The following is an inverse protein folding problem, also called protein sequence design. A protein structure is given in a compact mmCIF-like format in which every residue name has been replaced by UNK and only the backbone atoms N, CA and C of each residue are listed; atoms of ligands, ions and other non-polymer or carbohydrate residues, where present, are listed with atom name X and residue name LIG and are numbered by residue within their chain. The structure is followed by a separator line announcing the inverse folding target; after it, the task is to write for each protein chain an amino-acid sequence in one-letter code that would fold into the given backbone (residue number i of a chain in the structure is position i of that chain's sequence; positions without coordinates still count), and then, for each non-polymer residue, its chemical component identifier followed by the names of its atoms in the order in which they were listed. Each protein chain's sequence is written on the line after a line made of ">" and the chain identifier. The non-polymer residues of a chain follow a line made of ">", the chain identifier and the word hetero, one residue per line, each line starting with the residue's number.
data_IF_418178036024
#
_entry.id   IF_418178036024
#
_cell.length_a   1.000
_cell.length_b   1.000
_cell.length_c   1.000
_cell.angle_alpha   90.00
_cell.angle_beta   90.00
_cell.angle_gamma   90.00
#
_symmetry.space_group_name_H-M   'P 1'
#
loop_
_entity.id
_entity.type
_entity.pdbx_description
1 polymer ?
#
# COMPACT_ATOMS: atom_id res chain seq x y z
N UNK A 1 -9.75 11.57 8.88
CA UNK A 1 -9.11 11.14 8.14
C UNK A 1 -9.42 10.19 7.07
N UNK A 2 -9.65 8.89 6.92
CA UNK A 2 -10.29 7.85 6.02
C UNK A 2 -11.74 8.14 5.71
N UNK A 3 -12.13 8.64 6.38
CA UNK A 3 -13.78 8.94 6.17
C UNK A 3 -13.88 10.24 5.24
N UNK A 4 -13.21 11.64 6.13
CA UNK A 4 -13.12 12.92 5.07
C UNK A 4 -12.28 12.69 3.92
N UNK A 5 -11.73 11.72 3.30
CA UNK A 5 -11.37 10.95 2.09
C UNK A 5 -12.03 10.56 1.59
N UNK A 6 -13.05 9.53 1.98
CA UNK A 6 -14.39 9.15 1.19
C UNK A 6 -15.32 10.52 0.69
N UNK A 7 -15.51 11.60 1.63
CA UNK A 7 -16.08 12.66 1.28
C UNK A 7 -15.55 13.40 0.59
N UNK A 8 -14.48 13.32 0.07
CA UNK A 8 -13.80 13.86 -0.93
C UNK A 8 -13.63 13.65 -2.11
N UNK A 9 -14.45 12.23 -2.31
CA UNK A 9 -14.35 11.44 -3.69
C UNK A 9 -13.56 10.12 -3.62
N UNK A 10 -12.84 9.95 -2.59
CA UNK A 10 -11.72 8.36 -2.93
C UNK A 10 -12.60 7.34 -2.07
N UNK A 11 -13.24 6.38 -3.14
CA UNK A 11 -14.13 5.89 -3.00
C UNK A 11 -13.83 4.46 -2.57
N UNK A 12 -12.31 4.07 -2.77
CA UNK A 12 -11.61 2.71 -2.48
C UNK A 12 -10.62 2.39 -1.88
N UNK A 13 -11.22 2.83 -0.46
CA UNK A 13 -10.13 2.99 0.66
C UNK A 13 -10.29 1.48 1.30
N UNK A 14 -9.17 0.99 1.90
CA UNK A 14 -8.77 -0.10 2.69
C UNK A 14 -8.34 0.22 3.83
N UNK A 15 -8.74 -0.09 4.92
CA UNK A 15 -7.92 0.77 6.31
C UNK A 15 -7.79 -1.18 6.57
N UNK A 16 -6.93 -0.96 7.38
CA UNK A 16 -6.25 -1.54 8.20
C UNK A 16 -5.72 -1.41 9.74
N UNK A 17 -6.01 -2.42 10.84
CA UNK A 17 -5.09 -2.32 12.05
C UNK A 17 -5.29 -3.45 12.74
N UNK A 18 -4.23 -3.65 13.35
CA UNK A 18 -3.96 -5.25 14.26
C UNK A 18 -5.11 -5.32 15.43
N UNK A 19 -5.92 -4.36 16.01
CA UNK A 19 -6.54 -4.53 16.57
C UNK A 19 -8.05 -5.20 16.04
N UNK A 20 -8.47 -6.05 16.49
CA UNK A 20 -9.81 -6.68 15.70
C UNK A 20 -11.09 -5.28 16.28
N UNK A 21 -10.92 -4.85 17.59
CA UNK A 21 -11.65 -4.04 18.36
C UNK A 21 -11.76 -2.58 17.21
N UNK A 22 -10.72 -1.72 16.81
CA UNK A 22 -10.77 -1.07 16.20
C UNK A 22 -11.82 -1.68 14.67
N UNK A 23 -11.14 -1.85 14.14
CA UNK A 23 -11.62 -2.60 12.82
C UNK A 23 -13.20 -2.68 13.05
N UNK A 24 -13.95 -3.42 13.71
CA UNK A 24 -15.35 -3.84 13.88
C UNK A 24 -15.61 -2.70 14.55
N UNK A 25 -15.17 -1.59 15.03
CA UNK A 25 -15.68 0.27 15.69
C UNK A 25 -15.65 0.60 14.71
N UNK A 26 -14.94 0.71 13.62
CA UNK A 26 -14.83 1.65 12.53
C UNK A 26 -15.76 0.92 11.39
N UNK A 27 -15.71 -0.03 10.99
CA UNK A 27 -16.68 -0.85 10.18
C UNK A 27 -17.98 -0.56 10.14
N UNK A 28 -18.35 -0.48 11.74
CA UNK A 28 -19.83 -0.40 12.08
C UNK A 28 -19.83 1.17 11.86
N UNK A 29 -19.01 1.72 12.78
CA UNK A 29 -19.08 3.87 12.05
C UNK A 29 -19.66 4.16 10.41
N UNK A 30 -18.70 3.39 9.96
CA UNK A 30 -18.52 3.80 8.37
C UNK A 30 -19.16 2.64 7.52
N UNK A 31 -20.25 1.88 8.07
CA UNK A 31 -21.37 1.46 7.01
C UNK A 31 -21.96 1.67 6.35
N UNK A 32 -22.55 3.03 6.17
CA UNK A 32 -22.90 3.51 4.97
C UNK A 32 -22.17 4.02 3.88
N UNK A 33 -20.74 4.03 3.96
CA UNK A 33 -19.87 4.24 2.96
C UNK A 33 -19.31 2.59 2.42
N UNK A 34 -20.16 1.98 1.51
CA UNK A 34 -20.10 0.93 0.92
C UNK A 34 -18.50 0.73 0.40
N UNK A 35 -17.80 1.69 -0.10
CA UNK A 35 -16.70 1.31 -1.29
C UNK A 35 -15.46 1.57 0.41
N UNK A 36 -15.56 1.59 1.14
CA UNK A 36 -14.63 1.62 2.46
C UNK A 36 -14.26 0.15 2.73
N UNK A 37 -13.43 -0.72 2.54
CA UNK A 37 -12.97 -1.51 3.94
C UNK A 37 -12.49 -1.38 4.97
N UNK A 38 -12.27 -2.67 5.48
CA UNK A 38 -11.78 -2.73 7.12
C UNK A 38 -11.55 -4.03 7.27
N UNK A 39 -10.09 -4.36 7.49
CA UNK A 39 -9.24 -4.90 7.86
C UNK A 39 -8.34 -5.67 8.88
N UNK A 40 -8.45 -6.74 9.68
CA UNK A 40 -7.89 -7.08 10.88
C UNK A 40 -6.32 -7.61 10.32
N UNK A 41 -5.19 -7.09 10.25
CA UNK A 41 -3.92 -7.37 9.76
C UNK A 41 -3.07 -6.17 10.33
N UNK A 42 -1.30 -7.04 10.58
CA UNK A 42 -0.19 -6.38 11.22
C UNK A 42 0.35 -5.94 9.91
N UNK A 43 0.51 -4.48 9.93
CA UNK A 43 0.92 -3.97 9.12
C UNK A 43 2.40 -4.30 8.73
N UNK A 44 2.92 -4.96 9.82
CA UNK A 44 4.88 -5.79 9.42
C UNK A 44 4.42 -6.63 8.46
N UNK A 45 3.33 -7.50 8.08
CA UNK A 45 3.25 -8.33 6.77
C UNK A 45 1.63 -8.08 6.28
N UNK A 46 1.56 -7.65 5.38
CA UNK A 46 0.13 -7.27 4.48
C UNK A 46 0.00 -8.18 3.52
N UNK A 47 -1.29 -8.86 3.80
CA UNK A 47 -1.63 -9.93 3.27
C UNK A 47 -2.58 -9.49 1.94
N UNK A 48 -1.90 -8.41 0.71
CA UNK A 48 -2.14 -8.02 -0.54
C UNK A 48 -1.47 -8.61 -1.44
N UNK A 49 -1.90 -8.58 -2.71
CA UNK A 49 -0.67 -8.60 -4.10
C UNK A 49 -0.15 -7.63 -3.91
N UNK A 50 1.23 -8.18 -4.53
CA UNK A 50 2.47 -7.21 -4.66
C UNK A 50 0.84 -6.15 -5.78
N UNK A 51 1.74 -4.19 -5.99
CA UNK A 51 0.91 -3.25 -6.44
C UNK A 51 -0.63 -3.26 -6.24
N UNK A 52 -1.39 -3.65 -5.14
CA UNK A 52 -2.92 -3.70 -5.18
C UNK A 52 -3.23 -2.08 -4.69
N UNK A 53 -2.14 -1.23 -4.53
CA UNK A 53 -2.90 -0.06 -4.13
C UNK A 53 -2.12 1.23 -4.53
N UNK A 54 -2.03 2.12 -5.00
CA UNK A 54 -1.54 3.32 -5.65
C UNK A 54 -0.96 4.26 -4.66
N UNK A 55 -2.17 4.37 -3.58
CA UNK A 55 -1.60 5.06 -2.65
C UNK A 55 -1.52 4.35 -1.53
N UNK A 56 -0.76 4.78 0.04
CA UNK A 56 -0.78 4.11 1.32
C UNK A 56 -0.61 5.41 2.04
N UNK A 57 -1.65 5.57 3.02
CA UNK A 57 -1.56 6.42 3.77
C UNK A 57 -1.22 5.45 5.76
N UNK A 58 -0.48 6.38 6.15
CA UNK A 58 -0.67 5.59 7.37
C UNK A 58 -0.56 7.28 8.47
N UNK A 59 -1.09 6.52 9.43
CA UNK A 59 -1.20 8.25 10.79
C UNK A 59 -0.65 7.34 12.20
N UNK A 60 0.53 7.76 12.50
CA UNK A 60 0.66 7.52 14.60
C UNK A 60 1.16 5.80 14.14
N UNK A 61 1.09 5.01 13.15
CA UNK A 61 1.30 3.64 13.14
C UNK A 61 2.70 3.70 13.57
N UNK A 62 3.66 4.15 12.68
CA UNK A 62 5.14 4.80 13.33
C UNK A 62 5.35 4.98 14.40
N UNK A 63 4.20 5.99 14.71
CA UNK A 63 5.29 6.64 15.85
C UNK A 63 4.26 5.13 17.05
N UNK A 64 3.52 4.41 17.25
CA UNK A 64 3.00 2.99 17.93
C UNK A 64 4.29 2.32 18.06
N UNK A 65 4.79 1.95 16.82
CA UNK A 65 6.11 0.99 16.19
C UNK A 65 7.32 1.57 17.58
N UNK A 66 7.37 3.19 17.74
CA UNK A 66 8.38 3.62 18.10
C UNK A 66 8.33 4.07 19.92
N UNK A 67 7.35 3.51 20.50
CA UNK A 67 6.79 3.54 21.91
C UNK A 67 7.86 3.49 22.97
N UNK A 68 8.67 2.27 22.01
CA UNK A 68 9.55 2.26 23.47
C UNK A 68 11.03 2.56 23.47
N UNK A 69 11.28 3.85 22.03
CA UNK A 69 12.45 4.28 22.15
C UNK A 69 12.79 5.14 22.93
N UNK A 70 14.18 5.46 23.50
CA UNK A 70 14.11 6.26 24.89
C UNK A 70 14.81 7.49 24.61
N UNK A 71 15.13 7.48 23.01
CA UNK A 71 15.52 8.81 22.43
C UNK A 71 15.21 9.13 20.98
N UNK A 72 14.79 10.53 21.19
CA UNK A 72 14.19 11.12 20.10
C UNK A 72 15.69 11.26 18.86
N UNK A 73 16.61 10.75 19.39
CA UNK A 73 17.81 11.14 18.66
C UNK A 73 18.65 9.84 17.97
N UNK A 74 18.33 8.81 18.75
CA UNK A 74 18.77 7.38 18.62
C UNK A 74 17.92 6.03 18.41
N UNK A 75 17.29 5.75 17.55
CA UNK A 75 16.56 4.66 17.69
C UNK A 75 17.27 3.45 17.88
N UNK A 76 16.75 2.57 18.18
CA UNK A 76 17.58 1.13 18.64
C UNK A 76 17.21 0.10 16.81
N UNK A 77 18.40 -0.94 17.26
CA UNK A 77 18.37 -1.40 16.06
C UNK A 77 17.46 -2.24 15.79
N UNK A 78 16.42 -2.81 16.72
CA UNK A 78 15.45 -3.64 16.86
C UNK A 78 14.08 -2.73 16.02
N UNK A 79 13.84 -1.19 16.68
CA UNK A 79 12.86 -0.41 16.11
C UNK A 79 13.38 -0.14 14.65
N UNK A 80 14.28 0.13 14.53
CA UNK A 80 14.82 0.21 12.95
C UNK A 80 14.74 -1.29 11.94
N UNK A 81 15.04 -1.98 12.52
CA UNK A 81 14.69 -3.04 11.31
C UNK A 81 13.18 -3.28 11.52
N UNK A 82 12.14 -2.98 12.76
CA UNK A 82 10.80 -2.93 12.58
C UNK A 82 10.41 -1.63 11.38
N UNK A 83 10.25 -0.63 11.70
CA UNK A 83 10.10 0.46 10.64
C UNK A 83 10.27 0.07 9.06
N UNK A 84 11.83 -0.77 8.98
CA UNK A 84 12.15 -0.92 7.56
C UNK A 84 11.71 -1.93 7.25
N UNK A 85 11.11 -2.85 8.14
CA UNK A 85 9.78 -3.87 8.24
C UNK A 85 8.71 -3.62 7.06
N UNK A 86 8.00 -2.68 7.84
CA UNK A 86 6.93 -2.09 7.58
C UNK A 86 7.25 -0.85 5.97
N UNK A 87 7.97 -0.50 5.64
CA UNK A 87 8.44 0.35 5.06
C UNK A 87 8.48 -0.51 3.92
N UNK A 88 8.97 -2.06 4.07
CA UNK A 88 9.60 -3.15 2.88
C UNK A 88 8.09 -3.37 2.53
N UNK A 89 6.85 -3.87 3.38
CA UNK A 89 5.68 -3.99 3.09
C UNK A 89 4.88 -3.08 2.47
N UNK A 90 4.80 -1.75 2.55
CA UNK A 90 4.16 -0.54 2.11
C UNK A 90 4.73 -0.52 0.62
N UNK A 91 6.21 -0.91 0.45
CA UNK A 91 6.97 -0.64 -0.83
C UNK A 91 6.15 -1.69 -2.11
N UNK A 92 5.83 -2.66 -1.27
CA UNK A 92 5.74 -4.17 -2.12
C UNK A 92 4.17 -3.90 -3.13
N UNK A 93 3.44 -3.35 -1.82
CA UNK A 93 1.71 -3.00 -2.00
C UNK A 93 1.40 -2.28 -3.08
N UNK A 94 2.69 -1.24 -3.65
CA UNK A 94 2.93 -0.41 -4.72
C UNK A 94 3.20 -0.92 -5.95
N UNK A 95 2.25 0.13 -6.81
CA UNK A 95 3.04 -0.53 -8.71
C UNK A 95 4.35 0.27 -8.86
N UNK A 96 4.67 -1.22 -9.51
CA UNK A 96 6.47 -0.74 -10.11
C UNK A 96 6.37 0.19 -10.20
N UNK A 97 6.08 1.16 -10.95
CA UNK A 97 6.27 2.43 -11.52
C UNK A 97 6.79 3.11 -10.78
N UNK A 98 6.09 3.24 -9.50
CA UNK A 98 6.72 3.96 -8.21
C UNK A 98 7.20 3.70 -7.57
N UNK A 99 8.07 2.62 -7.21
CA UNK A 99 8.48 2.10 -6.31
C UNK A 99 10.20 3.05 -6.34
N UNK A 100 10.44 3.88 -5.76
CA UNK A 100 11.51 4.92 -5.12
C UNK A 100 12.77 3.64 -5.20
N UNK A 101 13.48 2.79 -5.75
CA UNK A 101 14.90 2.29 -5.15
C UNK A 101 15.77 3.16 -5.63
N UNK A 102 16.73 3.61 -4.75
CA UNK A 102 17.52 4.35 -4.37
C UNK A 102 17.15 6.24 -5.23
N UNK A 103 16.52 6.47 -5.43
CA UNK A 103 16.27 7.56 -6.07
C UNK A 103 16.20 7.59 -7.24
N UNK A 104 15.96 6.15 -8.03
CA UNK A 104 16.00 6.25 -9.85
C UNK A 104 14.78 5.08 -10.16
N UNK A 105 14.02 6.27 -10.96
CA UNK A 105 12.79 5.33 -11.88
C UNK A 105 13.54 4.39 -12.56
N UNK A 106 12.95 3.13 -12.38
CA UNK A 106 13.41 2.24 -13.23
C UNK A 106 12.93 2.25 -14.54
N UNK A 107 14.05 1.87 -15.92
CA UNK A 107 13.36 2.73 -16.75
C UNK A 107 12.31 1.61 -17.31
N UNK A 108 11.12 2.04 -17.79
CA UNK A 108 10.30 1.25 -18.26
C UNK A 108 10.91 0.43 -19.57
N UNK A 109 10.45 -1.11 -19.50
CA UNK A 109 10.86 -2.33 -20.11
C UNK A 109 10.07 -2.00 -21.27
N UNK A 110 10.46 -1.30 -22.21
CA UNK A 110 10.19 -1.22 -23.33
C UNK A 110 9.25 -2.41 -24.07
N UNK A 111 8.59 -2.71 -24.27
CA UNK A 111 7.97 -3.92 -24.85
C UNK A 111 9.02 -4.32 -26.55
N UNK A 112 9.56 -4.79 -26.06
CA UNK A 112 10.79 -5.65 -27.47
C UNK A 112 9.42 -6.37 -28.14
N UNK A 113 8.82 -6.62 -29.24
CA UNK A 113 7.80 -6.60 -30.00
C UNK A 113 8.79 -7.81 -30.53
N UNK A 114 8.12 -8.94 -31.74
CA UNK A 114 8.22 -9.57 -32.46
C UNK A 114 6.84 -10.12 -33.00
N UNK A 115 6.37 -9.05 -34.00
CA UNK A 115 5.19 -10.06 -34.87
C UNK A 115 6.06 -11.19 -35.83
N UNK A 116 5.26 -11.83 -36.70
CA UNK A 116 5.46 -12.58 -37.68
C UNK A 116 4.19 -12.12 -38.12
N UNK A 117 4.92 -11.94 -39.55
CA UNK A 117 3.24 -11.54 -40.97
C UNK A 117 2.37 -13.00 -40.79
N UNK A 118 1.43 -12.28 -41.56
CA UNK A 118 0.83 -13.46 -42.55
C UNK A 118 0.19 -12.50 -43.97
N UNK A 119 0.48 -12.69 -45.18
CA UNK A 119 0.15 -12.34 -46.10
C UNK A 119 -0.57 -12.90 -46.43
N UNK A 120 -1.88 -12.99 -47.11
CA UNK A 120 -3.19 -13.23 -48.10
C UNK A 120 -4.40 -12.53 -47.81
N UNK A 121 -5.19 -12.08 -48.64
CA UNK A 121 -5.47 -12.46 -50.02
C UNK A 121 -6.37 -11.33 -50.34
N UNK A 122 -6.18 -10.93 -51.57
CA UNK A 122 -7.44 -10.10 -52.91
C UNK A 122 -7.99 -10.99 -52.91
N UNK A 123 -9.17 -10.79 -53.48
CA UNK A 123 -10.09 -11.26 -54.66
C UNK A 123 -11.40 -10.52 -54.21
N UNK A 124 -12.18 -11.09 -55.88
CA UNK A 124 -11.87 -9.55 -56.42
C UNK A 124 -12.57 -8.55 -56.82
#
# INVERSE_FOLDING_TARGET
>A
MSGEMYDAGYHRITNIDYSPVCIDTMARRHAHRPGMTWCQMDVRQLDFPDAAFDVVLEKATLDALMVDEKSPWKVSPQTACLIHQVMKEWSSSKPKSERLCNGQTLPQAAEAGLSPGSSVHQTP
#
